data_IF_740852638184
#
_entry.id   IF_740852638184
#
_cell.length_a   1.000
_cell.length_b   1.000
_cell.length_c   1.000
_cell.angle_alpha   90.00
_cell.angle_beta   90.00
_cell.angle_gamma   90.00
#
_symmetry.space_group_name_H-M   'P 1'
#
loop_
_entity.id
_entity.type
_entity.pdbx_description
1 polymer ?
#
# COMPACT_ATOMS: atom_id res chain seq x y z
N UNK A 1 13.78 57.87 37.08
CA UNK A 1 13.29 57.11 36.18
C UNK A 1 13.19 56.11 35.78
N UNK A 2 12.64 54.79 36.71
CA UNK A 2 13.64 52.99 36.26
C UNK A 2 12.38 52.87 35.12
N UNK A 3 12.64 53.14 34.06
CA UNK A 3 11.35 52.03 33.00
C UNK A 3 12.02 50.62 32.61
N UNK A 4 10.72 49.89 33.50
CA UNK A 4 10.94 48.12 33.42
C UNK A 4 9.50 47.97 32.37
N UNK A 5 10.09 47.54 31.60
CA UNK A 5 9.26 47.20 30.08
C UNK A 5 9.43 45.52 30.27
N UNK A 6 7.90 44.98 31.15
CA UNK A 6 7.73 43.56 30.67
C UNK A 6 8.03 42.60 29.67
N UNK A 7 8.90 42.01 29.65
CA UNK A 7 8.93 41.01 28.21
C UNK A 7 8.06 39.61 28.42
N UNK A 8 7.04 39.92 27.58
CA UNK A 8 5.73 39.04 27.79
C UNK A 8 6.92 38.04 27.25
N UNK A 9 6.60 36.82 27.94
CA UNK A 9 7.19 35.31 27.24
C UNK A 9 6.30 34.68 26.45
N UNK A 10 5.92 34.83 25.30
CA UNK A 10 4.90 33.78 24.60
C UNK A 10 5.34 32.54 24.28
N UNK A 11 4.68 32.15 25.99
CA UNK A 11 4.82 30.35 25.63
C UNK A 11 3.96 30.00 24.52
N UNK A 12 4.39 29.63 23.49
CA UNK A 12 3.82 28.86 22.37
C UNK A 12 3.65 27.52 22.93
N UNK A 13 2.71 26.88 23.73
CA UNK A 13 2.69 25.55 23.84
C UNK A 13 2.42 24.79 22.31
N UNK A 14 3.48 24.20 22.04
CA UNK A 14 3.02 23.22 20.82
C UNK A 14 2.63 22.03 21.32
N UNK A 15 1.24 21.93 21.54
CA UNK A 15 0.33 20.39 21.94
C UNK A 15 0.60 19.53 20.92
N UNK A 16 2.32 19.25 20.85
CA UNK A 16 2.27 17.75 20.05
C UNK A 16 1.09 17.03 20.77
N UNK A 17 0.20 16.77 19.88
CA UNK A 17 -0.76 15.66 19.75
C UNK A 17 -0.51 14.58 19.53
N UNK A 18 -0.16 14.06 20.66
CA UNK A 18 0.50 12.26 20.84
C UNK A 18 -0.33 11.72 20.49
N UNK A 19 -1.43 11.68 19.60
CA UNK A 19 -2.64 10.50 19.39
C UNK A 19 -1.03 9.16 18.53
N UNK A 20 -1.32 8.28 18.75
CA UNK A 20 -0.51 7.37 18.02
C UNK A 20 -0.90 7.36 16.66
N UNK A 21 0.41 7.36 15.28
CA UNK A 21 -0.16 8.04 14.09
C UNK A 21 -1.01 6.79 13.12
N UNK A 22 -1.64 7.00 12.78
CA UNK A 22 -2.76 6.20 12.06
C UNK A 22 -2.71 6.43 10.07
N UNK A 23 -2.27 5.52 9.61
CA UNK A 23 -2.45 5.49 8.09
C UNK A 23 -3.12 4.70 7.08
N UNK A 24 -3.96 4.91 6.34
CA UNK A 24 -4.61 4.02 5.13
C UNK A 24 -3.35 2.86 4.69
N UNK A 25 -3.83 1.64 4.81
CA UNK A 25 -3.23 1.08 4.04
C UNK A 25 -4.07 0.77 2.78
N UNK A 26 -3.05 1.07 1.37
CA UNK A 26 -3.50 1.16 0.32
C UNK A 26 -2.44 0.03 -0.79
N UNK A 27 -3.27 -0.88 -1.16
CA UNK A 27 -2.88 -1.42 -2.92
C UNK A 27 -3.66 -1.94 -3.96
N UNK A 28 -2.97 -2.73 -4.17
CA UNK A 28 -3.87 -2.88 -6.16
C UNK A 28 -4.22 -4.27 -6.12
N UNK A 29 -5.45 -4.36 -6.47
CA UNK A 29 -6.26 -5.78 -6.79
C UNK A 29 -5.43 -6.54 -7.51
N UNK A 30 -5.19 -7.69 -7.67
CA UNK A 30 -4.63 -8.63 -8.45
C UNK A 30 -5.58 -9.35 -9.15
N UNK A 31 -5.55 -9.05 -10.40
CA UNK A 31 -6.58 -9.97 -11.57
C UNK A 31 -6.36 -11.58 -12.39
N UNK A 32 -6.74 -12.17 -11.61
CA UNK A 32 -5.53 -13.40 -11.96
C UNK A 32 -6.03 -13.50 -13.52
N UNK A 33 -7.57 -13.38 -13.98
CA UNK A 33 -7.93 -13.54 -15.55
C UNK A 33 -7.59 -12.49 -16.13
N UNK A 34 -7.37 -11.38 -15.72
CA UNK A 34 -6.96 -10.39 -17.11
C UNK A 34 -4.80 -10.57 -16.64
N UNK A 35 -4.57 -10.42 -15.50
CA UNK A 35 -3.22 -10.24 -15.54
C UNK A 35 -2.43 -9.48 -14.94
N UNK A 36 -3.03 -8.35 -15.04
CA UNK A 36 -2.91 -6.87 -14.67
C UNK A 36 -3.65 -6.78 -12.87
N UNK A 37 -2.85 -5.69 -12.94
CA UNK A 37 -3.67 -4.44 -11.47
C UNK A 37 -4.70 -4.01 -11.81
N UNK A 38 -6.04 -4.12 -10.85
CA UNK A 38 -6.60 -3.11 -10.98
C UNK A 38 -6.10 -1.35 -9.96
N UNK A 39 -6.53 -0.07 -9.96
CA UNK A 39 -6.16 0.86 -9.80
C UNK A 39 -6.00 0.80 -8.38
N UNK A 40 -5.40 1.98 -7.23
CA UNK A 40 -5.38 1.70 -6.13
C UNK A 40 -6.14 1.82 -5.34
N UNK A 41 -6.80 1.01 -4.38
CA UNK A 41 -7.53 0.94 -3.58
C UNK A 41 -7.08 0.88 -2.06
N UNK A 42 -8.10 1.10 -1.04
CA UNK A 42 -7.48 1.05 0.75
C UNK A 42 -8.22 -0.42 0.85
N UNK A 43 -7.07 -0.96 1.86
CA UNK A 43 -7.10 -1.79 2.19
C UNK A 43 -8.07 -1.97 3.80
N UNK A 44 -7.30 -1.13 4.71
CA UNK A 44 -7.60 -0.69 5.75
C UNK A 44 -6.99 0.43 6.67
N UNK A 45 -7.07 0.72 8.06
CA UNK A 45 -6.18 1.98 8.47
C UNK A 45 -4.84 0.74 9.52
N UNK A 46 -3.94 1.15 9.37
CA UNK A 46 -2.47 0.70 10.23
C UNK A 46 -2.23 1.92 10.89
N UNK A 47 -1.80 1.45 12.40
CA UNK A 47 -0.99 1.95 13.38
C UNK A 47 0.43 2.11 12.76
N UNK A 48 0.88 3.51 12.65
CA UNK A 48 2.16 3.75 12.30
C UNK A 48 2.26 4.85 11.57
N UNK A 49 4.05 5.56 11.78
CA UNK A 49 4.61 6.41 11.01
C UNK A 49 4.34 6.55 9.10
N UNK A 50 3.74 6.79 8.56
CA UNK A 50 3.42 7.02 7.02
C UNK A 50 4.77 5.78 6.34
N UNK A 51 5.07 5.63 5.02
CA UNK A 51 6.08 4.32 4.95
C UNK A 51 6.97 5.13 4.14
N UNK A 52 8.28 5.02 4.74
CA UNK A 52 9.51 5.55 3.98
C UNK A 52 9.46 5.10 2.38
N UNK A 53 10.42 5.93 1.78
CA UNK A 53 10.57 5.50 0.37
C UNK A 53 11.15 4.25 0.13
N UNK A 54 11.53 3.47 1.17
CA UNK A 54 12.41 2.63 1.34
C UNK A 54 11.83 1.05 1.56
N UNK A 55 10.55 1.12 1.53
CA UNK A 55 9.92 -0.18 1.29
C UNK A 55 9.81 -1.24 -0.23
N UNK A 56 9.91 -1.84 -0.36
CA UNK A 56 10.18 -3.07 -1.48
C UNK A 56 8.91 -3.01 -1.82
N UNK A 57 8.20 -4.01 -3.36
CA UNK A 57 7.12 -4.31 -3.38
C UNK A 57 6.52 -5.76 -2.84
N UNK A 58 5.34 -5.47 -2.15
CA UNK A 58 4.96 -6.66 -1.08
C UNK A 58 3.62 -7.07 -1.83
N UNK A 59 3.47 -8.45 -1.31
CA UNK A 59 2.13 -9.33 -1.61
C UNK A 59 1.58 -9.09 -0.55
N UNK A 60 0.50 -9.19 -0.06
CA UNK A 60 -0.79 -9.48 0.18
C UNK A 60 -2.04 -10.14 0.15
N UNK A 61 -2.04 -11.28 0.72
CA UNK A 61 -3.17 -12.17 0.30
C UNK A 61 -4.62 -12.13 1.37
N UNK A 62 -5.79 -12.07 1.22
CA UNK A 62 -6.67 -11.96 2.21
C UNK A 62 -7.48 -13.40 1.60
N UNK A 63 -7.60 -14.21 2.51
CA UNK A 63 -8.69 -15.13 2.83
C UNK A 63 -9.99 -14.83 3.23
N UNK A 64 -11.26 -15.36 2.24
CA UNK A 64 -12.75 -15.04 2.34
C UNK A 64 -12.67 -16.49 2.83
N UNK A 65 -14.35 -15.90 3.78
CA UNK A 65 -14.89 -17.24 4.68
C UNK A 65 -15.53 -18.25 3.67
N UNK A 66 -16.13 -18.20 2.50
CA UNK A 66 -16.27 -19.01 1.10
C UNK A 66 -14.77 -19.42 0.48
N UNK A 67 -13.89 -19.60 1.55
CA UNK A 67 -12.66 -19.97 0.58
C UNK A 67 -12.08 -19.19 -0.44
N UNK A 68 -13.21 -18.53 -0.98
CA UNK A 68 -11.99 -17.81 -1.85
C UNK A 68 -10.67 -16.59 -1.46
N UNK A 69 -10.03 -16.01 -2.21
CA UNK A 69 -9.52 -15.09 -1.48
C UNK A 69 -8.96 -14.50 -3.03
N UNK A 70 -8.26 -13.00 -2.21
CA UNK A 70 -7.74 -11.87 -3.15
C UNK A 70 -6.56 -11.27 -2.63
N UNK A 71 -5.63 -11.22 -3.41
CA UNK A 71 -4.13 -10.88 -3.87
C UNK A 71 -4.29 -9.52 -4.16
N UNK A 72 -3.74 -9.01 -3.21
CA UNK A 72 -2.62 -7.14 -3.73
C UNK A 72 -1.68 -7.13 -4.08
N UNK A 73 -0.88 -5.89 -4.94
CA UNK A 73 0.26 -5.70 -4.55
C UNK A 73 0.42 -4.56 -3.95
N UNK A 74 1.53 -4.09 -3.50
CA UNK A 74 1.46 -3.31 -2.71
C UNK A 74 3.33 -2.55 -2.33
N UNK A 75 3.53 -1.24 -2.69
CA UNK A 75 4.75 -0.74 -2.03
C UNK A 75 4.49 0.20 -0.74
N UNK A 76 3.57 -0.22 0.54
CA UNK A 76 3.77 0.36 1.37
C UNK A 76 4.74 -0.72 2.49
N UNK A 77 5.70 -0.16 3.39
CA UNK A 77 5.78 -0.88 4.62
C UNK A 77 4.85 -1.03 5.56
N UNK A 78 5.05 -2.17 6.27
CA UNK A 78 4.75 -2.10 7.55
C UNK A 78 4.27 -1.45 8.58
N UNK A 79 3.25 -1.38 9.48
CA UNK A 79 2.54 -2.94 9.68
C UNK A 79 1.44 -2.81 9.07
N UNK A 80 1.27 -4.44 8.66
CA UNK A 80 0.49 -4.61 7.44
C UNK A 80 -1.26 -4.55 8.11
N UNK A 81 -2.51 -4.98 7.50
CA UNK A 81 -3.41 -4.89 7.97
C UNK A 81 -3.64 -6.81 8.26
N UNK A 82 -4.16 -6.78 9.63
CA UNK A 82 -4.26 -7.35 10.18
C UNK A 82 -4.94 -9.03 9.69
N UNK A 83 -5.67 -8.86 8.70
CA UNK A 83 -6.14 -9.86 7.67
C UNK A 83 -5.63 -10.59 6.95
N UNK A 84 -4.78 -9.92 6.66
CA UNK A 84 -3.65 -10.10 5.19
C UNK A 84 -2.70 -10.89 5.97
N UNK A 85 -2.11 -12.55 4.82
CA UNK A 85 -0.88 -12.75 5.10
C UNK A 85 0.09 -11.68 3.94
N UNK A 86 0.73 -11.84 4.74
CA UNK A 86 2.44 -10.73 4.17
C UNK A 86 3.61 -11.84 3.71
N UNK A 87 3.33 -12.84 3.86
CA UNK A 87 4.26 -13.63 4.04
C UNK A 87 4.69 -14.16 2.10
N UNK A 88 3.91 -13.94 1.92
CA UNK A 88 4.10 -13.66 0.22
C UNK A 88 4.11 -15.52 -0.42
N UNK A 89 3.47 -16.07 0.52
CA UNK A 89 3.40 -17.54 -0.12
C UNK A 89 2.20 -17.92 -1.02
N UNK A 90 1.38 -16.98 -1.19
CA UNK A 90 0.02 -17.31 -2.54
C UNK A 90 0.45 -17.18 -3.35
N UNK A 91 0.38 -18.52 -4.51
CA UNK A 91 0.94 -18.54 -5.54
C UNK A 91 0.54 -17.76 -6.46
N UNK A 92 -0.05 -16.77 -6.71
CA UNK A 92 -0.60 -15.52 -7.17
C UNK A 92 0.43 -14.29 -7.09
N UNK A 93 0.84 -14.62 -5.92
CA UNK A 93 1.94 -13.42 -5.71
C UNK A 93 3.01 -12.80 -6.64
N UNK A 94 3.67 -14.19 -7.00
CA UNK A 94 4.69 -14.03 -7.99
C UNK A 94 4.10 -12.99 -9.49
N UNK A 95 3.25 -13.34 -9.60
CA UNK A 95 1.92 -12.96 -10.87
C UNK A 95 1.40 -11.09 -10.50
N UNK A 96 1.03 -11.22 -9.44
CA UNK A 96 0.71 -9.69 -8.94
C UNK A 96 2.00 -8.70 -8.62
N UNK A 97 3.27 -9.20 -8.62
CA UNK A 97 4.19 -8.75 -7.68
C UNK A 97 4.91 -8.10 -9.17
N UNK A 98 5.08 -9.13 -10.42
CA UNK A 98 5.34 -8.94 -11.84
C UNK A 98 4.84 -8.07 -13.06
N UNK A 99 3.30 -8.02 -12.58
CA UNK A 99 2.29 -6.49 -13.08
C UNK A 99 2.73 -5.71 -12.22
N UNK A 100 2.64 -5.47 -10.75
CA UNK A 100 3.34 -4.41 -10.41
C UNK A 100 4.92 -3.35 -11.15
N UNK A 101 5.69 -4.48 -10.96
CA UNK A 101 6.64 -4.02 -11.62
C UNK A 101 6.67 -3.50 -12.98
N UNK A 102 5.60 -3.98 -13.77
CA UNK A 102 5.60 -3.02 -15.01
C UNK A 102 4.45 -2.01 -14.74
N UNK A 103 4.19 -1.85 -13.79
CA UNK A 103 3.13 -0.90 -13.55
C UNK A 103 1.72 -1.37 -14.27
N UNK A 104 1.54 -2.64 -14.60
CA UNK A 104 0.24 -3.13 -15.40
C UNK A 104 -1.04 -2.77 -14.98
N UNK A 105 -2.03 -1.83 -15.27
CA UNK A 105 -3.34 -1.53 -14.78
C UNK A 105 -4.00 -2.00 -16.01
N UNK A 106 -5.18 -2.80 -15.13
CA UNK A 106 -6.66 -3.00 -15.51
C UNK A 106 -7.58 -2.15 -16.24
N UNK A 107 -7.41 -1.82 -17.87
CA UNK A 107 -8.54 -1.08 -18.14
C UNK A 107 -10.06 -1.57 -18.30
N UNK A 108 -10.47 -0.94 -18.62
CA UNK A 108 -12.38 -1.04 -18.48
C UNK A 108 -12.93 -1.48 -19.75
N UNK A 109 -11.73 -0.92 -20.45
CA UNK A 109 -11.82 -1.88 -21.97
C UNK A 109 -11.43 -3.45 -22.00
N UNK A 110 -11.11 -4.07 -21.09
CA UNK A 110 -11.41 -5.54 -20.60
C UNK A 110 -8.80 -5.51 -21.03
N UNK A 111 -8.79 -4.76 -21.37
CA UNK A 111 -7.27 -4.83 -21.67
C UNK A 111 -6.25 -4.34 -20.24
N UNK A 112 -4.67 -4.96 -20.77
CA UNK A 112 -4.11 -4.12 -19.70
C UNK A 112 -3.81 -3.30 -20.31
N UNK A 113 -2.77 -2.38 -19.56
CA UNK A 113 -1.91 -1.10 -19.40
C UNK A 113 -0.55 -1.17 -20.20
N UNK A 114 0.21 -2.44 -19.59
CA UNK A 114 1.18 -2.71 -19.96
C UNK A 114 1.34 -4.61 -20.01
N UNK A 115 0.92 -5.15 -20.68
CA UNK A 115 1.00 -6.56 -20.68
C UNK A 115 2.43 -7.41 -20.75
N UNK A 116 2.38 -8.79 -20.56
CA UNK A 116 3.65 -9.46 -20.93
C UNK A 116 3.99 -9.02 -22.25
N UNK A 117 5.20 -9.36 -22.76
CA UNK A 117 5.80 -9.55 -24.06
C UNK A 117 5.67 -11.11 -23.99
N UNK A 118 4.23 -11.06 -25.16
CA UNK A 118 4.31 -12.21 -25.44
C UNK A 118 5.37 -12.91 -26.05
N UNK A 119 6.56 -12.25 -26.23
CA UNK A 119 7.43 -13.71 -27.10
C UNK A 119 8.28 -14.39 -25.22
N UNK A 120 8.13 -14.33 -24.56
CA UNK A 120 8.48 -14.76 -23.16
C UNK A 120 7.89 -15.62 -23.04
N UNK A 121 6.72 -16.11 -23.61
CA UNK A 121 5.82 -17.49 -23.31
C UNK A 121 6.01 -18.87 -23.94
N UNK A 122 7.28 -18.21 -25.16
CA UNK A 122 7.27 -19.79 -26.37
C UNK A 122 8.55 -20.18 -26.11
N UNK A 123 9.17 -20.32 -24.76
CA UNK A 123 10.07 -21.39 -24.46
C UNK A 123 10.03 -22.46 -23.24
#
# INVERSE_FOLDING_TARGET
MARRLFAIALVVDVAIACGDPSRIYQGRVWRVDRRCLDVVTSLDVVTGEPPGPQCGPICLAQGHSDGGRTVYAATMCGPYPHLFDAAGTDPECPGALAALARDDTCRDDGTSSNPPDAAADAE
#
